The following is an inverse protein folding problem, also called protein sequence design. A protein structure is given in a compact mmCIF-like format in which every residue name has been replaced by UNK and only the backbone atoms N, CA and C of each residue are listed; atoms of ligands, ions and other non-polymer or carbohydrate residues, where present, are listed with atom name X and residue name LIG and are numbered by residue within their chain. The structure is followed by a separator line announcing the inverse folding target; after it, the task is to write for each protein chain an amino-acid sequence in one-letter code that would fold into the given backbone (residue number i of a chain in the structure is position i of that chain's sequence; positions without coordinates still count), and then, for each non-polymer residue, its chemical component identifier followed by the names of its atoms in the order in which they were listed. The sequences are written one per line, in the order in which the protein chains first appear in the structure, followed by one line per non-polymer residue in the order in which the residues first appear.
data_IF_189706180196
#
_entry.id   IF_189706180196
#
_cell.length_a   1.000
_cell.length_b   1.000
_cell.length_c   1.000
_cell.angle_alpha   90.00
_cell.angle_beta   90.00
_cell.angle_gamma   90.00
#
_symmetry.space_group_name_H-M   'P 1'
#
loop_
_entity.id
_entity.type
_entity.pdbx_description
1 polymer ?
#
# COMPACT_ATOMS: atom_id res chain seq x y z
N UNK A 1 2.74 -9.14 -2.22
CA UNK A 1 1.75 -9.34 -2.69
C UNK A 1 1.02 -9.57 -1.32
N UNK A 2 0.75 -10.04 -0.50
CA UNK A 2 -0.47 -10.46 0.46
C UNK A 2 -0.38 -8.74 1.08
N UNK A 3 0.65 -8.17 1.80
CA UNK A 3 0.47 -6.60 2.57
C UNK A 3 0.56 -5.64 1.37
N UNK A 4 0.06 -6.26 0.13
CA UNK A 4 -0.86 -5.29 -0.89
C UNK A 4 -1.83 -5.71 -1.25
N UNK A 5 -2.77 -6.05 -0.18
CA UNK A 5 -4.36 -6.96 0.06
C UNK A 5 -4.73 -8.28 -1.43
N UNK A 6 -3.49 -8.93 -2.00
CA UNK A 6 -4.20 -9.93 -2.50
C UNK A 6 -3.99 -11.25 -1.69
N UNK A 7 -4.80 -12.24 -1.87
CA UNK A 7 -5.12 -13.57 -1.50
C UNK A 7 -3.48 -14.44 -1.89
N UNK A 8 -2.36 -14.81 -1.66
CA UNK A 8 -1.33 -15.37 -2.03
C UNK A 8 -1.39 -16.82 -2.01
N UNK A 9 -1.29 -17.68 -3.04
CA UNK A 9 -0.71 -19.07 -3.20
C UNK A 9 0.36 -19.92 -3.75
N UNK A 10 1.21 -20.44 -2.86
CA UNK A 10 2.52 -20.77 -3.17
C UNK A 10 2.51 -22.35 -3.44
N UNK A 11 2.86 -23.20 -4.45
CA UNK A 11 2.79 -24.50 -5.24
C UNK A 11 4.46 -24.54 -4.61
N UNK A 12 4.11 -25.86 -3.90
CA UNK A 12 5.65 -26.63 -4.07
C UNK A 12 5.90 -28.40 -3.81
N UNK A 13 6.56 -28.43 -3.82
CA UNK A 13 6.81 -30.40 -3.61
C UNK A 13 7.07 -30.47 -2.66
N UNK A 14 7.75 -29.60 -1.77
CA UNK A 14 8.03 -29.95 -0.21
C UNK A 14 7.10 -28.75 0.71
N UNK A 15 6.07 -29.11 1.05
CA UNK A 15 4.84 -28.14 1.97
C UNK A 15 5.50 -28.03 3.12
N UNK A 16 6.11 -28.72 3.87
CA UNK A 16 6.51 -29.04 5.12
C UNK A 16 8.04 -27.79 5.14
N UNK A 17 8.60 -26.97 4.04
CA UNK A 17 9.40 -26.34 4.27
C UNK A 17 9.02 -25.09 4.52
N UNK A 18 7.64 -25.21 3.91
CA UNK A 18 7.04 -23.47 4.06
C UNK A 18 5.75 -23.27 4.80
N UNK A 19 5.94 -24.04 6.06
CA UNK A 19 4.62 -23.98 6.81
C UNK A 19 4.57 -22.64 7.57
N UNK A 20 5.96 -21.88 7.37
CA UNK A 20 6.13 -20.84 7.99
C UNK A 20 5.04 -19.79 7.87
N UNK A 21 4.84 -20.19 6.43
CA UNK A 21 4.05 -19.34 5.59
C UNK A 21 2.36 -18.77 5.99
N UNK A 22 2.28 -19.95 6.50
CA UNK A 22 0.79 -20.48 6.93
C UNK A 22 -0.03 -19.35 7.95
N UNK A 23 0.75 -19.09 9.21
CA UNK A 23 0.08 -17.93 10.05
C UNK A 23 0.65 -16.78 9.75
N UNK A 24 1.33 -16.57 8.13
CA UNK A 24 1.04 -15.23 7.42
C UNK A 24 0.05 -14.79 6.36
N UNK A 25 -0.66 -16.29 6.22
CA UNK A 25 -1.90 -15.92 5.69
C UNK A 25 -1.87 -16.50 4.25
N UNK A 26 -0.48 -16.79 3.60
CA UNK A 26 -0.28 -17.60 2.73
C UNK A 26 -1.02 -19.21 1.78
N UNK A 27 -1.46 -19.42 1.04
CA UNK A 27 -2.04 -20.80 1.39
C UNK A 27 -0.61 -21.81 0.71
N UNK A 28 -0.50 -22.70 1.24
CA UNK A 28 0.62 -23.59 0.66
C UNK A 28 -0.01 -24.72 -0.33
N UNK A 29 0.31 -24.99 -1.35
CA UNK A 29 -0.26 -26.33 -1.82
C UNK A 29 0.72 -27.26 -2.61
N UNK A 30 0.89 -28.40 -2.71
CA UNK A 30 1.09 -29.23 -3.64
C UNK A 30 1.20 -28.87 -4.97
N UNK A 31 2.80 -28.83 -5.34
CA UNK A 31 2.95 -28.63 -6.87
C UNK A 31 2.55 -29.99 -7.16
N UNK A 32 2.33 -31.27 -6.81
CA UNK A 32 2.20 -32.11 -7.88
C UNK A 32 0.71 -32.27 -8.05
N UNK A 33 -0.15 -31.54 -7.69
CA UNK A 33 -1.33 -31.10 -8.19
C UNK A 33 -1.51 -30.94 -9.48
N UNK A 34 -0.70 -29.64 -9.65
CA UNK A 34 -0.31 -29.29 -11.44
C UNK A 34 0.13 -29.76 -12.12
N UNK A 35 1.61 -29.97 -11.24
CA UNK A 35 2.20 -31.17 -12.48
C UNK A 35 3.00 -32.17 -12.09
N UNK A 36 3.15 -33.27 -12.28
CA UNK A 36 3.64 -34.52 -11.33
C UNK A 36 5.37 -34.35 -11.24
N UNK A 37 5.69 -34.69 -9.86
CA UNK A 37 6.93 -34.86 -9.17
C UNK A 37 7.57 -35.44 -10.15
N UNK A 38 7.25 -36.90 -10.82
CA UNK A 38 8.29 -37.20 -11.79
C UNK A 38 8.72 -36.36 -12.67
N UNK A 39 7.92 -35.24 -13.50
CA UNK A 39 8.09 -34.64 -14.56
C UNK A 39 9.02 -33.32 -14.54
N UNK A 40 8.51 -33.09 -12.76
CA UNK A 40 9.58 -31.81 -12.41
C UNK A 40 11.36 -32.63 -11.86
N UNK A 41 11.33 -33.61 -11.74
CA UNK A 41 12.36 -34.78 -11.24
C UNK A 41 13.20 -34.50 -12.40
N UNK A 42 12.61 -34.84 -13.74
CA UNK A 42 13.03 -35.15 -15.41
C UNK A 42 13.46 -34.05 -15.51
N UNK A 43 12.78 -32.90 -15.87
CA UNK A 43 13.12 -31.63 -16.04
C UNK A 43 14.14 -31.61 -15.42
N UNK A 44 14.34 -31.29 -13.83
CA UNK A 44 15.54 -30.54 -13.24
C UNK A 44 16.81 -31.36 -13.43
N UNK A 45 16.83 -32.73 -12.96
CA UNK A 45 17.76 -33.62 -13.61
C UNK A 45 18.78 -33.24 -14.69
N UNK A 46 18.23 -32.66 -15.47
CA UNK A 46 19.16 -32.12 -16.66
C UNK A 46 19.12 -30.59 -16.99
N UNK A 47 18.70 -30.00 -16.47
CA UNK A 47 18.19 -28.58 -16.10
C UNK A 47 18.35 -27.62 -15.39
N UNK A 48 17.99 -26.24 -15.58
CA UNK A 48 18.17 -25.66 -14.70
C UNK A 48 16.32 -25.08 -14.56
N UNK A 49 16.24 -25.22 -13.00
CA UNK A 49 14.92 -24.99 -12.24
C UNK A 49 14.13 -24.16 -12.90
N UNK A 50 15.00 -23.24 -13.34
CA UNK A 50 14.19 -22.32 -14.18
C UNK A 50 13.19 -22.76 -15.24
N UNK A 51 13.59 -23.55 -16.05
CA UNK A 51 12.84 -24.02 -16.98
C UNK A 51 11.33 -24.79 -16.51
N UNK A 52 11.58 -25.95 -15.40
CA UNK A 52 10.43 -26.03 -14.72
C UNK A 52 9.80 -24.80 -13.89
N UNK A 53 9.70 -23.69 -13.56
CA UNK A 53 9.48 -22.66 -13.47
C UNK A 53 8.57 -21.99 -14.86
N UNK A 54 8.91 -22.03 -16.03
CA UNK A 54 8.71 -21.50 -17.32
C UNK A 54 7.64 -22.90 -17.47
N UNK A 55 7.46 -23.53 -17.25
CA UNK A 55 6.71 -24.99 -17.79
C UNK A 55 4.98 -24.49 -17.28
N UNK A 56 5.38 -24.54 -15.66
CA UNK A 56 4.29 -24.66 -14.52
C UNK A 56 3.77 -23.63 -14.30
N UNK A 57 3.91 -22.31 -14.70
CA UNK A 57 3.55 -20.82 -14.92
C UNK A 57 2.44 -20.73 -15.72
N UNK A 58 2.50 -21.89 -16.78
CA UNK A 58 1.56 -22.30 -17.53
C UNK A 58 0.34 -23.05 -17.20
N UNK A 59 1.05 -23.90 -16.90
CA UNK A 59 -0.13 -25.40 -16.31
C UNK A 59 -1.12 -24.52 -15.10
N UNK A 60 -0.43 -23.99 -14.29
CA UNK A 60 -0.84 -23.39 -13.00
C UNK A 60 -2.14 -22.65 -13.15
N UNK A 61 -1.83 -21.56 -14.35
CA UNK A 61 -2.77 -20.47 -14.68
C UNK A 61 -3.33 -21.09 -16.08
N UNK A 62 -3.59 -22.33 -16.27
CA UNK A 62 -4.55 -22.97 -17.10
C UNK A 62 -5.26 -23.66 -16.21
N UNK A 63 -4.63 -24.18 -15.35
CA UNK A 63 -5.96 -24.96 -14.38
C UNK A 63 -6.57 -24.02 -13.01
N UNK A 64 -5.97 -22.84 -12.69
CA UNK A 64 -6.57 -21.94 -11.33
C UNK A 64 -6.43 -20.60 -11.90
N UNK A 65 -6.03 -20.28 -13.31
CA UNK A 65 -6.06 -19.14 -13.50
C UNK A 65 -5.56 -17.69 -12.43
N UNK A 66 -6.06 -16.33 -12.70
CA UNK A 66 -5.45 -15.35 -11.89
C UNK A 66 -4.12 -14.73 -11.97
N UNK A 67 -3.65 -14.10 -11.12
CA UNK A 67 -2.02 -13.51 -11.61
C UNK A 67 -1.17 -14.49 -10.66
N UNK A 68 -0.07 -15.15 -11.71
CA UNK A 68 1.09 -15.52 -11.54
C UNK A 68 2.19 -14.43 -11.35
N UNK A 69 2.98 -14.31 -10.52
CA UNK A 69 4.09 -13.72 -10.14
C UNK A 69 5.08 -14.39 -9.74
N UNK A 70 6.60 -14.07 -10.26
CA UNK A 70 7.89 -14.81 -9.56
C UNK A 70 8.15 -14.43 -8.02
N UNK A 71 9.08 -15.35 -7.54
CA UNK A 71 8.87 -14.89 -6.18
C UNK A 71 9.49 -13.58 -5.75
N UNK A 72 10.49 -13.13 -6.54
CA UNK A 72 11.28 -12.05 -6.29
C UNK A 72 10.59 -10.50 -7.15
N UNK A 73 9.48 -10.69 -7.15
CA UNK A 73 8.55 -9.85 -7.39
C UNK A 73 8.00 -9.26 -6.17
N UNK A 74 8.52 -7.76 -6.15
CA UNK A 74 7.67 -6.92 -4.62
C UNK A 74 6.74 -6.35 -5.40
N UNK A 75 5.61 -6.14 -4.78
CA UNK A 75 4.68 -5.57 -5.29
C UNK A 75 4.27 -4.04 -3.85
N UNK A 76 4.48 -3.08 -4.57
CA UNK A 76 4.09 -1.74 -3.71
C UNK A 76 2.64 -1.15 -3.61
N UNK A 77 1.75 -1.90 -4.17
CA UNK A 77 0.47 -1.43 -4.28
C UNK A 77 -0.39 -2.14 -4.76
N UNK A 78 -1.22 -2.45 -4.42
CA UNK A 78 -2.60 -3.56 -4.63
C UNK A 78 -2.76 -2.73 -6.25
N UNK A 79 -2.77 -4.07 -7.88
CA UNK A 79 -2.90 -3.99 -8.42
C UNK A 79 -4.36 -4.35 -9.10
N UNK A 80 -5.24 -3.02 -9.48
CA UNK A 80 -6.51 -3.24 -9.87
C UNK A 80 -6.96 -3.95 -11.33
N UNK A 81 -6.30 -4.84 -11.64
CA UNK A 81 -6.19 -5.36 -12.90
C UNK A 81 -7.87 -6.34 -13.15
N UNK A 82 -8.49 -5.58 -14.37
CA UNK A 82 -9.87 -6.52 -14.66
C UNK A 82 -9.15 -6.52 -16.48
N UNK A 83 -9.37 -7.30 -16.82
CA UNK A 83 -8.98 -7.83 -18.31
C UNK A 83 -8.96 -9.72 -18.27
N UNK A 84 -8.88 -9.77 -19.37
CA UNK A 84 -8.62 -11.44 -19.37
C UNK A 84 -7.71 -11.96 -19.61
N UNK A 85 -6.75 -11.46 -19.70
CA UNK A 85 -4.93 -11.55 -19.82
C UNK A 85 -4.00 -10.02 -19.68
N UNK A 86 -2.87 -10.54 -18.93
CA UNK A 86 -1.70 -9.45 -18.61
C UNK A 86 -0.58 -10.07 -19.31
N UNK A 87 0.40 -9.15 -19.66
CA UNK A 87 1.48 -9.85 -20.31
C UNK A 87 2.60 -8.52 -19.70
N UNK A 88 3.38 -8.86 -19.12
CA UNK A 88 4.47 -7.69 -18.69
C UNK A 88 5.70 -7.57 -19.44
N UNK A 89 6.25 -6.76 -20.42
CA UNK A 89 7.50 -6.25 -20.98
C UNK A 89 8.73 -6.00 -20.13
N UNK A 90 9.97 -6.36 -20.90
CA UNK A 90 10.65 -5.69 -20.03
C UNK A 90 11.28 -4.23 -20.69
N UNK A 91 12.05 -3.61 -20.59
CA UNK A 91 12.35 -2.47 -21.91
C UNK A 91 13.58 -2.85 -23.41
N UNK A 92 14.01 -3.63 -22.46
CA UNK A 92 14.90 -4.00 -23.50
C UNK A 92 14.44 -5.12 -24.19
N UNK A 93 14.39 -4.90 -26.01
CA UNK A 93 13.44 -5.90 -26.75
C UNK A 93 14.95 -7.68 -27.15
N UNK A 94 14.15 -8.23 -27.37
CA UNK A 94 14.80 -9.60 -27.76
C UNK A 94 14.91 -9.77 -29.34
N UNK A 95 14.99 -10.65 -30.15
CA UNK A 95 15.07 -10.75 -31.52
C UNK A 95 14.02 -10.01 -32.32
N UNK A 96 13.02 -9.62 -31.86
CA UNK A 96 11.87 -8.95 -32.92
C UNK A 96 11.16 -8.03 -32.24
N UNK A 97 11.74 -7.29 -31.03
CA UNK A 97 11.72 -5.89 -30.68
C UNK A 97 11.09 -5.59 -29.10
N UNK A 98 9.78 -6.59 -29.59
CA UNK A 98 9.34 -6.40 -27.65
C UNK A 98 9.87 -8.23 -26.75
N UNK A 99 10.32 -7.83 -26.10
CA UNK A 99 10.22 -9.38 -25.15
C UNK A 99 9.01 -9.27 -23.49
N UNK A 100 8.37 -10.65 -24.18
CA UNK A 100 7.24 -10.19 -22.38
C UNK A 100 8.17 -11.19 -21.48
N UNK A 101 8.24 -10.71 -20.57
CA UNK A 101 9.44 -11.58 -19.07
C UNK A 101 9.15 -12.52 -18.39
N UNK A 102 7.63 -12.67 -18.89
CA UNK A 102 7.05 -14.02 -17.78
C UNK A 102 6.70 -14.13 -16.29
N UNK A 103 7.78 -12.80 -16.06
CA UNK A 103 7.83 -12.85 -14.27
C UNK A 103 6.01 -12.56 -13.59
N UNK A 104 5.69 -11.93 -14.22
CA UNK A 104 3.93 -11.30 -14.33
C UNK A 104 3.21 -11.49 -15.33
N UNK A 105 2.05 -12.78 -15.02
CA UNK A 105 1.04 -12.89 -16.08
C UNK A 105 -0.42 -13.07 -15.65
N UNK A 106 -1.36 -13.04 -15.97
CA UNK A 106 -2.70 -13.36 -15.44
C UNK A 106 -2.98 -13.65 -17.19
N UNK A 107 -4.20 -14.57 -16.56
CA UNK A 107 -5.01 -15.44 -17.36
C UNK A 107 -6.34 -15.88 -16.40
N UNK A 108 -7.38 -15.81 -17.25
CA UNK A 108 -8.47 -16.74 -16.91
C UNK A 108 -8.23 -18.80 -16.79
N UNK A 109 -9.13 -19.00 -15.83
CA UNK A 109 -8.47 -20.30 -15.70
C UNK A 109 -9.19 -20.86 -17.18
N UNK A 110 -8.64 -21.79 -17.50
CA UNK A 110 -8.72 -22.84 -19.21
C UNK A 110 -8.57 -22.12 -20.30
N UNK A 111 -7.83 -21.39 -20.26
CA UNK A 111 -7.62 -20.19 -21.15
C UNK A 111 -6.66 -21.08 -21.87
N UNK A 112 -7.58 -21.09 -23.50
CA UNK A 112 -6.93 -21.45 -24.57
C UNK A 112 -5.08 -21.61 -24.74
N UNK A 113 -5.34 -20.31 -25.00
CA UNK A 113 -3.61 -20.26 -25.16
C UNK A 113 -2.71 -20.64 -23.81
N UNK A 114 -2.60 -20.45 -22.79
CA UNK A 114 -2.33 -20.65 -21.49
C UNK A 114 -1.83 -22.50 -21.75
N UNK A 115 -2.94 -23.03 -22.32
CA UNK A 115 -2.85 -24.36 -22.92
C UNK A 115 -1.74 -24.67 -23.94
N UNK A 116 -1.77 -23.69 -25.02
CA UNK A 116 -0.90 -24.19 -26.12
C UNK A 116 0.58 -23.90 -25.36
N UNK A 117 0.86 -23.09 -24.79
CA UNK A 117 1.99 -22.54 -24.30
C UNK A 117 2.35 -23.65 -23.41
N UNK A 118 1.54 -24.08 -22.50
CA UNK A 118 2.23 -25.19 -21.94
C UNK A 118 2.51 -26.55 -22.75
N UNK A 119 2.15 -26.78 -23.72
CA UNK A 119 2.01 -27.87 -24.58
C UNK A 119 2.89 -28.00 -25.49
N UNK A 120 3.25 -26.34 -25.99
CA UNK A 120 4.73 -26.08 -27.12
C UNK A 120 5.72 -25.91 -25.60
N UNK A 121 5.72 -25.84 -24.64
CA UNK A 121 6.71 -25.42 -23.42
C UNK A 121 7.36 -26.78 -23.12
N UNK A 122 6.90 -28.52 -23.24
CA UNK A 122 6.63 -29.42 -22.97
C UNK A 122 7.41 -30.10 -24.01
N UNK A 123 6.88 -29.88 -25.51
CA UNK A 123 7.82 -30.18 -26.47
C UNK A 123 8.72 -30.04 -27.11
N UNK A 124 9.18 -28.25 -26.50
CA UNK A 124 10.36 -28.25 -27.00
C UNK A 124 11.18 -28.06 -26.09
N UNK A 125 11.10 -28.62 -24.72
CA UNK A 125 11.77 -29.13 -23.87
C UNK A 125 12.21 -30.43 -24.08
N UNK A 126 12.09 -31.50 -23.94
CA UNK A 126 11.70 -32.96 -24.57
C UNK A 126 12.09 -33.23 -26.06
N UNK A 127 12.24 -32.06 -27.08
CA UNK A 127 12.34 -32.75 -28.33
C UNK A 127 13.70 -31.49 -28.91
N UNK A 128 14.00 -31.35 -30.00
CA UNK A 128 15.23 -31.22 -30.62
C UNK A 128 15.95 -29.94 -30.33
N UNK A 129 14.96 -28.81 -30.66
CA UNK A 129 14.93 -27.55 -30.30
C UNK A 129 15.72 -27.47 -29.39
N UNK A 130 16.12 -28.08 -28.53
CA UNK A 130 17.12 -27.61 -27.25
C UNK A 130 16.40 -26.62 -26.04
N UNK A 131 17.90 -26.45 -24.87
CA UNK A 131 17.65 -25.87 -23.65
C UNK A 131 18.32 -24.62 -23.69
N UNK A 132 18.35 -23.60 -24.77
CA UNK A 132 18.57 -22.59 -24.85
C UNK A 132 17.54 -21.51 -23.70
N UNK A 133 18.79 -20.53 -23.93
CA UNK A 133 17.57 -19.19 -22.53
C UNK A 133 16.41 -18.45 -23.27
N UNK A 134 15.53 -18.76 -22.39
CA UNK A 134 14.26 -18.47 -23.05
C UNK A 134 13.26 -19.82 -24.19
N UNK A 135 13.71 -20.20 -24.47
CA UNK A 135 12.94 -21.37 -25.32
C UNK A 135 11.61 -21.60 -25.23
N UNK A 136 11.57 -21.91 -23.56
CA UNK A 136 9.95 -22.52 -23.71
C UNK A 136 9.11 -21.39 -22.19
N UNK A 137 10.22 -20.00 -22.25
CA UNK A 137 9.73 -19.46 -21.34
C UNK A 137 9.49 -17.85 -21.89
N UNK A 138 10.05 -16.88 -21.67
CA UNK A 138 10.01 -15.37 -22.47
C UNK A 138 10.23 -15.46 -23.46
N UNK A 139 10.90 -16.52 -24.62
CA UNK A 139 10.55 -15.98 -25.81
C UNK A 139 9.60 -16.90 -26.32
N UNK A 140 9.81 -18.41 -26.04
CA UNK A 140 8.43 -19.24 -26.50
C UNK A 140 6.51 -18.18 -26.11
N UNK A 141 6.71 -17.31 -25.31
CA UNK A 141 5.78 -16.48 -25.00
C UNK A 141 5.34 -15.34 -25.87
N UNK A 142 6.88 -14.91 -26.50
CA UNK A 142 7.05 -13.60 -27.04
C UNK A 142 6.78 -14.13 -28.59
N UNK A 143 7.64 -15.36 -29.09
CA UNK A 143 7.14 -15.47 -30.34
C UNK A 143 5.17 -15.87 -30.34
N UNK A 144 5.11 -16.77 -29.37
CA UNK A 144 3.62 -17.68 -29.48
C UNK A 144 2.68 -15.96 -29.62
N UNK A 145 2.84 -14.38 -28.67
CA UNK A 145 1.65 -13.65 -29.02
C UNK A 145 1.79 -12.89 -30.20
N UNK A 146 3.24 -12.95 -30.82
CA UNK A 146 3.81 -12.27 -32.04
C UNK A 146 3.30 -13.13 -33.29
N UNK A 147 2.86 -14.64 -33.50
CA UNK A 147 2.24 -15.31 -34.34
C UNK A 147 0.75 -14.75 -34.46
N UNK A 148 -0.26 -15.50 -35.87
CA UNK A 148 -1.23 -15.32 -35.79
C UNK A 148 -2.13 -16.03 -34.97
N UNK A 149 -1.61 -17.00 -34.36
CA UNK A 149 -2.13 -18.30 -33.41
C UNK A 149 -2.09 -17.47 -31.37
N UNK A 150 -1.99 -15.96 -31.38
CA UNK A 150 -1.70 -15.48 -30.16
C UNK A 150 -2.30 -14.36 -30.42
N UNK A 151 -2.57 -13.73 -31.88
CA UNK A 151 -3.21 -12.35 -32.18
C UNK A 151 -3.70 -11.61 -31.22
N UNK A 152 -5.17 -12.62 -30.93
CA UNK A 152 -5.82 -11.69 -29.38
C UNK A 152 -4.88 -10.98 -28.05
N UNK A 153 -4.04 -11.92 -27.81
CA UNK A 153 -2.86 -11.68 -26.63
C UNK A 153 -2.55 -10.29 -27.08
N UNK A 154 -2.17 -9.86 -28.19
CA UNK A 154 -1.34 -8.49 -28.42
C UNK A 154 -2.03 -7.39 -28.01
N UNK A 155 -3.17 -7.15 -27.77
CA UNK A 155 -3.61 -6.37 -26.94
C UNK A 155 -3.53 -6.10 -25.65
N UNK A 156 -2.77 -7.20 -24.66
CA UNK A 156 -3.27 -7.84 -23.64
C UNK A 156 -1.54 -7.75 -22.87
N UNK A 157 -0.81 -6.83 -23.95
CA UNK A 157 0.53 -6.67 -23.77
C UNK A 157 1.10 -5.33 -23.15
N UNK A 158 1.43 -5.19 -21.82
CA UNK A 158 1.43 -3.89 -20.97
C UNK A 158 3.07 -4.06 -20.97
N UNK A 159 3.28 -2.44 -21.16
CA UNK A 159 4.54 -1.84 -20.83
C UNK A 159 5.44 -2.33 -19.29
N UNK A 160 6.75 -2.13 -19.77
CA UNK A 160 7.34 -2.64 -18.50
C UNK A 160 7.28 -1.87 -17.25
N UNK A 161 6.77 -0.67 -17.15
CA UNK A 161 7.03 0.29 -15.90
C UNK A 161 5.85 -0.29 -14.80
N UNK A 162 4.93 -1.43 -15.47
CA UNK A 162 3.89 -1.78 -14.17
C UNK A 162 4.35 -3.01 -13.21
N UNK A 163 5.64 -3.41 -13.43
CA UNK A 163 6.81 -4.46 -12.90
C UNK A 163 7.82 -4.22 -13.06
N UNK A 164 8.17 -4.34 -14.21
CA UNK A 164 9.58 -4.41 -14.28
C UNK A 164 10.04 -2.33 -14.61
N UNK A 165 10.12 -1.43 -13.97
CA UNK A 165 10.32 -0.24 -13.91
C UNK A 165 12.53 -0.08 -14.09
N UNK A 166 12.66 -1.35 -13.09
CA UNK A 166 14.15 -0.83 -13.25
C UNK A 166 14.50 -2.23 -14.05
N UNK A 167 15.29 -2.76 -15.22
CA UNK A 167 15.44 -3.25 -16.28
C UNK A 167 16.64 -4.04 -15.93
N UNK A 168 16.82 -5.57 -16.34
CA UNK A 168 17.46 -6.50 -15.85
C UNK A 168 19.15 -6.12 -15.80
N UNK A 169 19.55 -5.46 -16.68
CA UNK A 169 20.76 -4.30 -17.01
C UNK A 169 21.22 -3.48 -15.59
N UNK A 170 20.22 -2.88 -15.27
CA UNK A 170 20.01 -1.59 -14.88
C UNK A 170 20.11 -2.31 -12.77
N UNK A 171 20.13 -3.63 -12.68
CA UNK A 171 20.10 -4.22 -11.14
C UNK A 171 21.09 -3.55 -10.38
N UNK A 172 22.10 -2.88 -10.34
CA UNK A 172 22.67 -1.81 -9.72
C UNK A 172 22.12 -0.89 -9.15
N UNK A 173 21.07 -0.17 -9.79
CA UNK A 173 19.84 0.84 -8.90
C UNK A 173 19.40 0.12 -7.66
N UNK A 174 19.49 -1.44 -7.29
CA UNK A 174 19.42 -1.63 -6.18
C UNK A 174 19.75 -1.57 -5.08
N UNK A 175 20.97 -1.27 -5.24
CA UNK A 175 22.04 -0.74 -4.34
C UNK A 175 22.05 0.41 -3.74
N UNK A 176 21.13 1.39 -4.30
CA UNK A 176 21.13 2.77 -4.10
C UNK A 176 20.06 2.88 -2.95
N UNK A 177 19.90 3.92 -2.16
CA UNK A 177 19.21 3.84 -1.15
C UNK A 177 18.28 4.32 -1.41
N UNK A 178 16.79 3.73 -0.54
CA UNK A 178 15.31 3.90 -1.13
C UNK A 178 14.71 5.34 -1.44
N UNK A 179 15.72 6.43 -1.07
CA UNK A 179 15.47 8.15 -1.20
C UNK A 179 15.89 8.39 -2.71
N UNK A 180 17.05 7.81 -3.16
CA UNK A 180 16.96 8.10 -4.15
C UNK A 180 16.50 7.53 -5.44
N UNK A 181 16.11 6.36 -5.15
CA UNK A 181 15.08 5.83 -5.78
C UNK A 181 13.09 5.92 -6.08
N UNK A 182 12.95 6.88 -5.70
CA UNK A 182 11.53 7.76 -4.44
C UNK A 182 11.08 7.95 -5.92
N UNK A 183 11.66 8.67 -6.74
CA UNK A 183 10.98 9.05 -8.20
C UNK A 183 10.43 7.83 -9.03
N UNK A 184 10.87 6.54 -9.03
CA UNK A 184 10.77 5.76 -9.66
C UNK A 184 9.91 5.06 -9.12
N UNK A 185 9.73 4.59 -8.00
CA UNK A 185 9.32 3.80 -6.96
C UNK A 185 7.73 4.20 -6.27
N UNK A 186 7.78 5.66 -6.88
CA UNK A 186 6.35 6.35 -6.57
C UNK A 186 5.25 6.85 -7.62
N UNK A 187 6.27 6.73 -9.18
CA UNK A 187 5.35 6.61 -9.93
C UNK A 187 4.03 5.56 -9.93
N UNK A 188 2.80 6.66 -10.74
CA UNK A 188 1.69 5.75 -9.68
C UNK A 188 1.38 4.92 -10.94
N UNK A 189 2.46 4.50 -12.46
CA UNK A 189 2.18 3.32 -12.71
C UNK A 189 2.69 2.22 -12.59
N UNK A 190 3.49 2.40 -11.37
CA UNK A 190 4.69 1.27 -10.92
C UNK A 190 3.71 0.57 -9.91
N UNK A 191 3.44 -0.92 -10.20
CA UNK A 191 2.88 -1.40 -9.04
C UNK A 191 3.48 -2.50 -8.53
N UNK A 192 4.71 -3.01 -9.12
CA UNK A 192 5.87 -3.76 -8.25
C UNK A 192 7.05 -3.20 -8.96
N UNK A 193 8.14 -4.36 -8.70
CA UNK A 193 9.35 -3.87 -9.15
C UNK A 193 9.82 -5.49 -8.76
N UNK A 194 10.76 -6.35 -10.33
CA UNK A 194 10.64 -7.16 -10.21
C UNK A 194 12.73 -7.29 -9.85
N UNK A 195 13.23 -8.09 -8.84
CA UNK A 195 14.25 -7.78 -8.38
C UNK A 195 15.25 -8.77 -9.35
N UNK A 196 15.15 -9.80 -10.10
CA UNK A 196 16.12 -10.46 -11.07
C UNK A 196 16.92 -11.04 -10.74
N UNK A 197 16.67 -11.91 -9.58
CA UNK A 197 17.53 -12.76 -8.92
C UNK A 197 18.92 -11.81 -8.16
N UNK A 198 18.39 -10.47 -8.18
CA UNK A 198 19.44 -9.76 -7.35
C UNK A 198 19.73 -10.04 -5.86
N UNK A 199 20.59 -11.36 -5.42
CA UNK A 199 21.29 -11.62 -3.99
C UNK A 199 22.21 -10.73 -3.56
N UNK A 200 21.89 -9.74 -2.36
CA UNK A 200 23.33 -9.78 -2.19
C UNK A 200 23.22 -9.36 -0.60
N UNK A 201 24.59 -9.82 0.28
CA UNK A 201 24.48 -10.05 1.31
C UNK A 201 24.77 -8.96 2.35
N UNK A 202 24.00 -7.79 1.91
CA UNK A 202 23.63 -6.59 2.92
C UNK A 202 23.48 -6.66 4.04
N UNK A 203 24.64 -6.32 5.07
CA UNK A 203 23.97 -6.12 6.58
C UNK A 203 22.94 -4.34 6.34
N UNK A 204 22.26 -4.38 7.08
CA UNK A 204 21.42 -3.77 7.52
C UNK A 204 21.59 -2.41 8.91
N UNK A 205 22.09 -1.69 9.04
CA UNK A 205 22.05 -0.58 9.85
C UNK A 205 22.12 0.49 9.58
N UNK A 206 20.70 1.27 9.53
CA UNK A 206 20.15 3.00 9.45
C UNK A 206 19.67 3.85 8.15
N UNK A 207 19.60 4.38 8.21
CA UNK A 207 18.49 5.56 7.24
C UNK A 207 19.30 5.59 5.79
N UNK A 208 19.75 4.94 5.04
CA UNK A 208 20.79 4.65 3.79
C UNK A 208 21.04 3.79 3.45
N UNK A 209 20.24 2.70 3.98
CA UNK A 209 20.43 0.82 3.98
C UNK A 209 20.21 1.10 2.31
N UNK A 210 20.72 -0.06 1.02
CA UNK A 210 20.58 0.18 -0.17
C UNK A 210 19.10 -0.97 0.26
N UNK A 211 18.03 -0.01 -1.16
CA UNK A 211 17.02 -0.93 -1.23
C UNK A 211 16.60 -2.79 -1.41
N UNK A 212 17.51 -3.17 -1.75
CA UNK A 212 17.99 -4.56 -1.78
C UNK A 212 17.88 -5.33 -0.51
N UNK A 213 19.07 -4.64 0.62
CA UNK A 213 18.52 -4.56 2.20
C UNK A 213 17.45 -4.99 2.32
N UNK A 214 16.58 -3.48 2.37
CA UNK A 214 15.33 -3.35 2.81
C UNK A 214 14.09 -4.34 1.91
N UNK A 215 14.58 -4.91 1.01
CA UNK A 215 13.27 -5.91 0.57
C UNK A 215 13.80 -7.28 0.59
N UNK A 216 14.80 -7.62 1.04
CA UNK A 216 15.14 -8.88 1.68
C UNK A 216 14.91 -9.86 2.55
N UNK A 217 14.71 -8.47 3.91
CA UNK A 217 13.58 -8.88 4.92
C UNK A 217 12.78 -7.56 5.54
N UNK A 218 11.91 -7.63 4.67
CA UNK A 218 10.92 -6.23 4.36
C UNK A 218 9.56 -6.14 5.93
N UNK A 219 9.50 -7.54 6.58
CA UNK A 219 8.78 -7.09 8.02
C UNK A 219 9.77 -7.24 9.00
N UNK A 220 11.33 -6.63 9.24
CA UNK A 220 11.96 -6.56 10.05
C UNK A 220 12.96 -5.08 9.63
N UNK A 221 13.15 -5.33 8.04
CA UNK A 221 13.79 -4.21 7.90
C UNK A 221 12.96 -2.41 7.78
N UNK A 222 11.55 -3.04 7.82
CA UNK A 222 10.42 -1.63 7.82
C UNK A 222 9.61 -1.61 9.21
N UNK A 223 9.84 -0.84 10.00
CA UNK A 223 9.37 -0.49 11.65
C UNK A 223 8.14 -0.65 11.20
N UNK A 224 7.12 -1.63 11.88
CA UNK A 224 5.55 -0.92 12.01
C UNK A 224 6.11 0.68 12.92
N UNK A 225 4.14 1.04 12.33
CA UNK A 225 4.20 2.20 13.71
C UNK A 225 4.66 2.23 15.14
N UNK A 226 4.02 1.17 15.73
CA UNK A 226 4.03 1.15 16.88
C UNK A 226 5.46 1.44 17.52
N UNK A 227 6.62 0.70 16.68
CA UNK A 227 8.07 1.08 16.49
C UNK A 227 8.45 2.16 16.78
N UNK A 228 7.94 3.48 15.39
CA UNK A 228 8.42 4.35 15.46
C UNK A 228 7.90 5.43 16.52
N UNK A 229 6.65 4.64 16.32
CA UNK A 229 6.12 5.97 17.57
C UNK A 229 6.68 5.90 19.10
N UNK A 230 7.02 4.47 19.63
CA UNK A 230 8.34 4.46 20.12
C UNK A 230 9.36 5.50 20.08
N UNK A 231 10.20 5.41 18.79
CA UNK A 231 11.46 5.66 18.73
C UNK A 231 11.43 7.29 18.92
N UNK A 232 10.24 8.12 18.03
CA UNK A 232 9.48 9.08 18.11
C UNK A 232 9.36 9.64 19.45
N UNK A 233 9.28 8.62 20.29
CA UNK A 233 8.69 9.52 21.44
C UNK A 233 6.89 10.21 21.49
N UNK A 234 6.02 9.75 20.68
CA UNK A 234 4.57 10.27 20.61
C UNK A 234 3.46 9.44 21.26
N UNK A 235 2.91 10.41 21.92
CA UNK A 235 1.39 9.91 22.67
C UNK A 235 0.80 9.02 21.79
N UNK A 236 0.68 8.67 20.86
CA UNK A 236 0.32 7.86 19.60
C UNK A 236 1.09 6.43 20.38
N UNK A 237 2.23 6.12 21.06
CA UNK A 237 2.45 5.66 21.53
C UNK A 237 1.78 4.48 22.88
N UNK A 238 2.37 3.71 23.37
CA UNK A 238 2.08 2.98 24.64
C UNK A 238 2.75 3.67 25.94
N UNK A 239 3.52 4.37 25.68
CA UNK A 239 4.51 4.86 27.20
C UNK A 239 4.88 6.56 27.30
N UNK A 240 4.57 7.02 26.09
CA UNK A 240 4.54 8.32 26.21
C UNK A 240 3.42 9.12 26.56
N UNK A 241 3.50 10.40 27.34
CA UNK A 241 2.30 11.18 27.59
C UNK A 241 1.15 10.56 28.10
N UNK A 242 -0.17 10.75 27.59
CA UNK A 242 -1.18 10.39 28.06
C UNK A 242 -1.04 8.86 26.43
N UNK A 243 -0.87 7.40 27.08
CA UNK A 243 -0.72 6.46 26.38
C UNK A 243 -1.43 5.90 25.83
N UNK A 244 -2.49 6.67 24.68
CA UNK A 244 -3.56 6.41 23.92
C UNK A 244 -3.10 4.36 23.13
N UNK A 245 -2.01 4.70 22.71
CA UNK A 245 -1.79 3.16 21.71
C UNK A 245 -2.55 3.51 20.70
N UNK A 246 -2.79 4.53 20.04
CA UNK A 246 -3.22 4.64 18.68
C UNK A 246 -2.62 4.17 17.58
N UNK A 247 -1.16 4.20 17.51
CA UNK A 247 -0.21 3.73 16.63
C UNK A 247 -0.83 2.24 16.30
N UNK A 248 -1.09 1.53 16.89
CA UNK A 248 -1.81 0.12 16.61
C UNK A 248 -2.90 0.10 15.41
N UNK A 249 -3.76 1.22 15.57
CA UNK A 249 -4.89 1.34 14.92
C UNK A 249 -4.35 1.75 13.49
N UNK A 250 -3.30 2.41 13.73
CA UNK A 250 -2.79 3.09 12.20
C UNK A 250 -2.12 2.13 11.41
N UNK A 251 -1.29 1.37 12.20
CA UNK A 251 -0.54 0.16 11.68
C UNK A 251 -1.48 -0.97 10.86
N UNK A 252 -2.71 -0.80 11.35
CA UNK A 252 -3.50 -2.12 10.64
C UNK A 252 -4.06 -1.16 9.80
N UNK A 253 -4.54 0.19 9.72
CA UNK A 253 -5.27 0.65 8.78
C UNK A 253 -4.53 1.06 7.32
N UNK A 254 -3.41 1.27 8.13
CA UNK A 254 -2.54 2.02 6.88
C UNK A 254 -1.44 1.36 6.25
N UNK A 255 -0.87 0.33 7.19
CA UNK A 255 0.25 -0.64 6.57
C UNK A 255 0.60 -1.24 5.60
N UNK A 256 -0.87 -1.62 4.76
CA UNK A 256 -0.76 -2.02 3.12
C UNK A 256 -0.61 -1.05 2.53
N UNK A 257 -0.73 -0.05 2.77
CA UNK A 257 -0.58 1.80 1.97
C UNK A 257 0.99 2.16 1.94
N UNK A 258 1.87 1.48 2.85
CA UNK A 258 3.35 1.90 3.46
C UNK A 258 4.14 3.09 1.82
N UNK A 259 4.13 2.29 0.91
CA UNK A 259 4.76 2.86 -0.36
C UNK A 259 3.86 3.24 -1.70
N UNK A 260 2.69 3.23 -1.22
CA UNK A 260 1.50 4.12 -2.33
C UNK A 260 1.19 5.21 -1.43
N UNK A 261 1.38 5.64 -0.30
CA UNK A 261 0.77 6.75 0.48
C UNK A 261 1.54 7.96 -0.19
N UNK A 262 0.83 8.91 -0.85
CA UNK A 262 1.65 10.20 -1.10
C UNK A 262 0.89 11.64 -0.12
N UNK A 263 -0.03 11.82 0.31
CA UNK A 263 -0.01 12.85 0.73
C UNK A 263 -0.91 12.79 2.26
N UNK A 264 -0.56 13.22 3.04
CA UNK A 264 -0.92 13.15 4.51
C UNK A 264 -1.00 14.45 5.15
N UNK A 265 -2.18 14.79 5.64
CA UNK A 265 -2.22 15.95 7.16
C UNK A 265 -2.28 15.60 8.19
N UNK A 266 -2.02 16.04 8.38
CA UNK A 266 -1.87 16.38 10.01
C UNK A 266 -2.23 17.93 10.80
N UNK A 267 -3.18 17.42 11.80
CA UNK A 267 -3.84 18.95 12.29
C UNK A 267 -3.13 19.05 13.52
N UNK A 268 -2.56 19.85 14.67
CA UNK A 268 -2.27 19.87 15.59
C UNK A 268 -0.39 18.86 15.36
N UNK A 269 0.18 19.73 15.58
CA UNK A 269 1.85 19.63 15.48
C UNK A 269 2.09 19.93 16.97
N UNK A 270 1.87 20.72 17.79
CA UNK A 270 2.28 21.27 18.92
C UNK A 270 2.15 20.60 20.15
N UNK A 271 2.89 20.24 20.73
CA UNK A 271 2.84 19.23 22.01
C UNK A 271 2.58 20.57 22.99
N UNK A 272 3.32 21.81 23.49
CA UNK A 272 2.92 22.41 24.43
C UNK A 272 2.70 23.85 23.77
N UNK A 273 2.24 24.51 24.62
CA UNK A 273 2.29 26.08 24.14
C UNK A 273 3.66 26.33 24.75
N UNK A 274 4.46 26.11 24.14
CA UNK A 274 6.18 26.38 24.71
C UNK A 274 6.78 27.15 23.87
N UNK A 275 6.61 28.30 23.69
CA UNK A 275 7.56 29.13 22.73
C UNK A 275 8.54 28.54 21.59
N UNK A 276 9.48 27.66 21.84
CA UNK A 276 10.35 27.03 21.97
C UNK A 276 10.50 25.49 20.85
N UNK A 277 9.11 25.18 20.09
CA UNK A 277 8.91 24.05 19.88
C UNK A 277 9.99 24.09 18.86
N UNK A 278 11.44 22.89 19.12
CA UNK A 278 12.37 22.98 17.72
C UNK A 278 11.93 21.41 16.57
N UNK A 279 11.15 20.81 17.11
CA UNK A 279 10.98 19.44 16.28
C UNK A 279 9.68 19.48 16.17
N UNK A 280 8.79 18.42 15.19
CA UNK A 280 7.83 17.91 14.55
C UNK A 280 7.85 16.62 14.85
N UNK A 281 7.79 15.17 15.76
CA UNK A 281 8.14 14.61 16.04
C UNK A 281 6.85 13.37 15.29
N UNK A 282 5.61 13.82 15.14
CA UNK A 282 4.92 13.24 14.45
C UNK A 282 4.93 13.06 12.82
N UNK A 283 5.46 14.32 12.71
CA UNK A 283 5.74 14.51 11.19
C UNK A 283 6.92 13.48 10.51
N UNK A 284 7.89 13.76 11.78
CA UNK A 284 9.28 12.47 11.58
C UNK A 284 9.03 10.93 11.26
N UNK A 285 7.72 10.68 12.16
CA UNK A 285 7.22 9.61 12.25
C UNK A 285 6.44 9.02 11.04
N UNK A 286 5.82 9.74 10.47
CA UNK A 286 4.77 9.84 9.66
C UNK A 286 6.33 9.40 8.12
N UNK A 287 6.68 10.40 7.95
CA UNK A 287 8.10 10.49 6.78
C UNK A 287 8.54 9.63 6.87
N UNK A 288 8.98 8.67 8.10
CA UNK A 288 9.70 7.31 8.27
C UNK A 288 8.84 6.25 8.07
N UNK A 289 7.79 6.37 8.18
CA UNK A 289 6.65 5.54 7.96
C UNK A 289 6.41 4.99 6.50
N UNK A 290 6.29 6.06 5.69
CA UNK A 290 5.65 6.48 4.64
C UNK A 290 6.79 7.00 4.24
N UNK A 291 7.62 6.25 3.38
CA UNK A 291 8.81 6.58 2.48
C UNK A 291 8.68 7.83 1.33
N UNK A 292 7.30 7.86 0.48
CA UNK A 292 7.08 9.09 -0.39
C UNK A 292 6.13 9.97 -0.06
N UNK A 293 5.65 9.78 1.36
CA UNK A 293 4.07 10.96 1.18
C UNK A 293 5.29 11.80 1.78
N UNK A 294 3.97 12.98 1.03
CA UNK A 294 4.36 14.87 1.43
C UNK A 294 3.41 14.59 2.57
N UNK A 295 3.74 15.45 4.09
CA UNK A 295 2.87 15.72 5.01
C UNK A 295 2.77 17.11 4.97
N UNK A 296 1.72 17.09 5.27
CA UNK A 296 0.98 18.22 5.67
C UNK A 296 0.56 18.82 6.82
N UNK A 297 1.05 19.39 7.57
CA UNK A 297 1.08 20.00 8.63
C UNK A 297 0.16 21.22 9.05
N UNK A 298 -0.73 21.17 9.77
CA UNK A 298 -1.73 22.40 10.05
C UNK A 298 -1.74 22.53 11.50
N UNK A 299 -1.61 24.22 11.79
CA UNK A 299 -1.28 24.49 13.16
C UNK A 299 -1.63 25.69 13.37
N UNK A 300 -2.04 26.60 14.48
CA UNK A 300 -2.10 27.55 14.83
C UNK A 300 -0.39 28.39 15.15
N UNK A 301 0.26 27.79 15.54
CA UNK A 301 1.44 27.46 15.31
C UNK A 301 2.28 28.25 14.50
N UNK A 302 3.72 28.56 13.97
CA UNK A 302 4.06 28.97 12.19
C UNK A 302 5.65 27.94 12.50
N UNK A 303 4.72 26.63 11.63
CA UNK A 303 6.14 25.65 11.63
C UNK A 303 6.80 25.87 10.07
N UNK A 304 6.50 26.92 9.86
CA UNK A 304 7.58 27.60 8.36
C UNK A 304 9.10 26.99 7.65
N UNK A 305 9.71 26.90 9.36
CA UNK A 305 11.13 27.16 9.20
C UNK A 305 11.79 25.79 9.32
N UNK A 306 10.19 24.72 9.49
CA UNK A 306 10.63 22.99 9.13
C UNK A 306 10.28 22.99 7.29
N UNK A 307 10.02 23.29 7.05
CA UNK A 307 9.07 23.19 5.56
C UNK A 307 10.75 22.42 4.81
N UNK A 308 10.05 21.53 4.13
CA UNK A 308 11.40 20.77 2.92
C UNK A 308 10.45 20.05 1.96
N UNK A 309 10.92 19.37 1.03
CA UNK A 309 10.39 18.80 -0.12
C UNK A 309 9.21 17.81 0.42
N UNK A 310 9.51 17.43 1.34
CA UNK A 310 7.92 15.78 2.00
C UNK A 310 7.66 16.91 3.00
N UNK A 311 7.77 17.85 3.46
CA UNK A 311 6.74 18.67 5.11
C UNK A 311 6.45 20.18 4.37
N UNK A 312 5.28 20.80 4.02
CA UNK A 312 4.56 21.42 4.62
C UNK A 312 3.43 21.81 5.44
N UNK A 313 4.13 22.82 6.08
CA UNK A 313 3.01 23.63 6.82
C UNK A 313 2.19 24.70 6.84
N UNK A 314 0.97 24.71 6.97
CA UNK A 314 -0.06 26.04 7.41
C UNK A 314 -0.47 26.72 8.37
N UNK A 315 -0.34 27.74 8.50
CA UNK A 315 -0.64 28.60 9.82
C UNK A 315 -2.36 28.55 9.97
N UNK A 316 -3.02 27.90 10.74
CA UNK A 316 -4.61 27.66 11.04
C UNK A 316 -5.09 27.52 11.80
N UNK A 317 -6.24 28.52 12.39
CA UNK A 317 -6.95 28.29 13.75
C UNK A 317 -7.88 27.59 13.76
N UNK A 318 -7.89 26.31 13.29
CA UNK A 318 -9.16 24.98 13.41
C UNK A 318 -10.47 25.54 13.73
N UNK A 319 -10.22 26.22 15.03
CA UNK A 319 -11.93 27.20 14.87
C UNK A 319 -12.17 28.13 14.00
N UNK A 320 -11.61 28.78 13.15
CA UNK A 320 -11.72 29.96 12.30
C UNK A 320 -12.23 29.44 10.49
N UNK A 321 -13.22 29.47 10.27
CA UNK A 321 -13.64 29.70 9.08
C UNK A 321 -13.12 29.55 7.90
N UNK A 322 -12.58 30.72 8.26
CA UNK A 322 -11.79 31.59 6.79
C UNK A 322 -10.54 31.12 6.89
N UNK A 323 -9.46 30.36 7.93
CA UNK A 323 -8.55 30.11 7.99
C UNK A 323 -8.71 28.43 7.53
N UNK A 324 -9.33 27.86 7.78
CA UNK A 324 -9.89 26.48 7.28
C UNK A 324 -9.89 26.67 5.39
N UNK A 325 -10.31 27.43 5.07
CA UNK A 325 -10.81 27.90 3.55
C UNK A 325 -9.76 28.56 2.87
N UNK A 326 -8.66 29.22 3.78
CA UNK A 326 -7.01 29.42 3.31
C UNK A 326 -6.52 28.38 3.03
N UNK A 327 -6.24 27.39 3.74
CA UNK A 327 -5.36 26.17 3.51
C UNK A 327 -6.26 25.45 2.72
N UNK A 328 -7.80 24.75 2.62
CA UNK A 328 -8.30 23.80 1.60
C UNK A 328 -7.94 24.73 0.48
N UNK A 329 -8.12 25.98 -0.09
CA UNK A 329 -7.74 26.65 -1.38
C UNK A 329 -5.94 26.18 -1.92
N UNK A 330 -5.17 26.00 -1.10
CA UNK A 330 -4.20 25.59 -1.18
C UNK A 330 -3.31 23.81 -2.02
N UNK A 331 -4.91 23.48 -1.98
CA UNK A 331 -4.35 21.67 -1.97
C UNK A 331 -5.57 21.52 -2.52
N UNK A 332 -5.54 20.59 -3.83
CA UNK A 332 -6.65 20.34 -5.06
C UNK A 332 -7.42 19.03 -3.99
N UNK A 333 -8.94 19.12 -4.13
CA UNK A 333 -10.03 18.38 -3.90
C UNK A 333 -9.71 16.99 -4.13
N UNK A 334 -10.13 15.72 -3.58
CA UNK A 334 -9.53 14.52 -3.23
C UNK A 334 -8.24 14.41 -3.40
N UNK A 335 -7.46 15.05 -3.38
CA UNK A 335 -6.14 15.00 -3.16
C UNK A 335 -4.95 14.51 -2.13
N UNK A 336 -5.63 14.56 -0.50
CA UNK A 336 -5.08 13.67 0.16
C UNK A 336 -5.33 12.56 0.37
N UNK A 337 -4.33 11.37 0.77
CA UNK A 337 -4.76 9.63 1.15
C UNK A 337 -5.20 9.82 2.52
N UNK A 338 -4.68 10.19 3.80
CA UNK A 338 -5.15 10.70 5.06
C UNK A 338 -5.05 11.79 5.53
N UNK A 339 -6.22 12.54 6.31
CA UNK A 339 -6.10 13.36 7.79
C UNK A 339 -6.60 12.82 9.26
N UNK A 340 -5.94 13.77 9.73
CA UNK A 340 -5.47 13.83 11.28
C UNK A 340 -5.81 14.77 11.64
N UNK A 341 -6.98 14.67 12.42
CA UNK A 341 -7.24 15.38 13.79
C UNK A 341 -7.15 15.63 15.22
N UNK A 342 -5.93 16.26 15.65
CA UNK A 342 -5.31 15.88 16.79
C UNK A 342 -5.02 17.02 17.24
N UNK A 343 -6.14 18.07 16.67
CA UNK A 343 -5.98 19.68 17.28
C UNK A 343 -6.73 19.77 18.93
N UNK A 344 -7.52 21.03 18.30
CA UNK A 344 -7.92 21.20 19.86
C UNK A 344 -8.52 20.16 20.91
N UNK A 345 -8.41 19.16 19.88
CA UNK A 345 -10.27 18.49 20.53
C UNK A 345 -11.81 18.84 21.18
N UNK A 346 -11.69 20.19 20.46
CA UNK A 346 -13.04 20.69 20.35
C UNK A 346 -13.63 20.43 19.97
N UNK A 347 -15.08 19.87 19.95
CA UNK A 347 -15.90 19.04 18.99
C UNK A 347 -16.92 20.18 18.07
N UNK A 348 -16.68 21.66 18.60
CA UNK A 348 -16.99 22.37 17.21
C UNK A 348 -15.95 22.62 16.16
N UNK A 349 -14.47 22.34 16.70
CA UNK A 349 -13.51 22.53 15.94
C UNK A 349 -13.30 21.55 15.13
N UNK A 350 -13.47 20.36 15.67
CA UNK A 350 -13.28 18.64 15.47
C UNK A 350 -14.49 18.35 14.17
N UNK A 351 -15.84 18.98 14.18
CA UNK A 351 -16.90 18.77 13.16
C UNK A 351 -16.44 19.72 12.17
N UNK A 352 -15.91 21.34 12.66
CA UNK A 352 -15.81 22.35 11.39
C UNK A 352 -14.29 21.44 10.39
N UNK A 353 -13.97 21.63 11.20
CA UNK A 353 -12.48 20.37 10.29
C UNK A 353 -12.67 19.39 9.65
N UNK A 354 -13.44 18.58 10.04
CA UNK A 354 -14.65 17.70 9.15
C UNK A 354 -15.30 17.98 8.28
N UNK A 355 -16.15 18.77 8.34
CA UNK A 355 -17.06 19.71 7.32
C UNK A 355 -16.04 20.31 6.19
N UNK A 356 -14.63 21.08 6.53
CA UNK A 356 -14.27 21.60 5.37
C UNK A 356 -13.45 21.17 4.97
N UNK A 357 -12.32 19.85 5.28
CA UNK A 357 -11.53 19.30 4.64
C UNK A 357 -11.76 18.17 4.61
N UNK A 358 -13.00 17.12 4.38
CA UNK A 358 -13.76 16.10 4.33
C UNK A 358 -13.27 15.87 2.60
N UNK A 359 -13.86 17.15 1.73
CA UNK A 359 -13.93 17.53 0.20
C UNK A 359 -12.19 17.10 -0.19
N UNK A 360 -11.27 17.80 0.80
CA UNK A 360 -9.77 17.60 0.46
C UNK A 360 -9.20 15.76 0.22
N UNK A 361 -10.00 14.73 1.21
CA UNK A 361 -9.77 13.06 0.99
C UNK A 361 -10.09 12.78 -0.38
N UNK A 362 -9.32 11.72 -0.88
CA UNK A 362 -9.44 10.97 -1.71
C UNK A 362 -10.31 10.00 -1.58
N UNK A 363 -10.66 9.42 -2.69
CA UNK A 363 -12.08 8.35 -2.81
C UNK A 363 -10.96 7.61 -1.75
N UNK A 364 -11.81 6.73 -0.96
CA UNK A 364 -11.35 5.47 0.01
C UNK A 364 -10.04 5.91 0.87
N UNK A 365 -9.76 7.04 0.77
CA UNK A 365 -8.85 7.75 2.04
C UNK A 365 -9.75 7.58 3.21
N UNK A 366 -8.78 8.06 4.82
CA UNK A 366 -9.21 7.67 5.75
C UNK A 366 -9.01 8.92 6.39
N UNK A 367 -10.33 10.00 7.02
CA UNK A 367 -10.04 10.88 8.24
C UNK A 367 -9.98 10.31 9.71
N UNK A 368 -9.11 10.39 10.56
CA UNK A 368 -9.21 10.44 11.79
C UNK A 368 -9.36 11.10 12.61
N UNK A 369 -9.95 11.23 13.68
CA UNK A 369 -9.81 12.20 14.78
C UNK A 369 -9.58 11.65 16.26
N UNK A 370 -8.33 11.93 16.58
CA UNK A 370 -7.93 11.58 18.08
C UNK A 370 -8.97 12.34 19.21
N UNK A 371 -8.28 11.87 20.50
CA UNK A 371 -9.14 12.24 21.33
C UNK A 371 -10.58 13.04 22.02
N UNK A 372 -11.62 12.25 21.06
CA UNK A 372 -12.84 12.73 21.57
C UNK A 372 -13.36 11.95 22.35
N UNK A 373 -12.16 11.49 23.86
CA UNK A 373 -12.66 11.57 25.33
C UNK A 373 -12.47 13.16 25.98
N UNK A 374 -12.05 13.91 25.47
CA UNK A 374 -12.00 15.10 26.06
C UNK A 374 -12.10 15.88 25.53
N UNK A 375 -12.02 17.66 26.30
CA UNK A 375 -12.79 18.99 25.47
C UNK A 375 -12.02 19.96 26.38
N UNK A 376 -11.93 20.98 25.86
CA UNK A 376 -10.66 22.18 26.59
C UNK A 376 -11.79 22.93 27.65
N UNK A 377 -11.39 23.25 28.69
CA UNK A 377 -13.03 23.81 29.87
C UNK A 377 -13.67 24.83 29.44
N UNK A 378 -13.10 25.76 28.56
CA UNK A 378 -14.18 26.76 28.15
C UNK A 378 -14.79 26.49 26.74
N UNK A 379 -15.32 25.50 26.28
CA UNK A 379 -16.08 24.97 25.79
C UNK A 379 -17.57 25.23 26.48
N UNK A 380 -18.44 25.76 26.09
CA UNK A 380 -20.23 25.88 25.92
C UNK A 380 -20.99 24.58 26.15
N UNK A 381 -21.04 23.69 27.17
CA UNK A 381 -21.74 23.08 27.26
C UNK A 381 -22.81 22.86 26.58
N UNK A 382 -23.03 22.32 25.55
CA UNK A 382 -24.65 21.94 25.04
C UNK A 382 -24.59 23.32 23.36
N UNK A 383 -23.87 23.73 23.04
CA UNK A 383 -24.42 24.51 21.94
C UNK A 383 -24.44 23.84 20.68
N UNK A 384 -22.78 22.55 20.69
CA UNK A 384 -22.86 21.33 19.67
C UNK A 384 -22.82 20.02 20.41
N UNK A 385 -23.41 19.06 20.00
CA UNK A 385 -23.35 17.57 19.77
C UNK A 385 -21.85 17.45 20.67
N UNK A 386 -21.44 16.24 21.17
CA UNK A 386 -20.31 15.60 21.27
C UNK A 386 -19.79 15.00 19.50
N UNK A 387 -18.95 15.53 19.11
CA UNK A 387 -18.37 14.98 17.57
C UNK A 387 -18.27 13.09 17.78
N UNK A 388 -17.89 13.10 18.51
CA UNK A 388 -17.99 11.48 19.18
C UNK A 388 -20.17 10.59 19.36
N UNK A 389 -20.42 11.67 19.94
CA UNK A 389 -21.79 11.27 19.99
C UNK A 389 -22.40 10.92 18.24
N UNK A 390 -22.46 12.20 17.70
CA UNK A 390 -22.71 12.46 16.16
C UNK A 390 -22.62 11.46 15.42
N UNK A 391 -21.43 11.02 15.46
CA UNK A 391 -20.77 9.69 14.11
C UNK A 391 -21.23 8.60 14.54
N UNK A 392 -21.42 8.81 15.75
CA UNK A 392 -22.23 7.53 16.61
C UNK A 392 -23.51 7.11 15.71
N UNK A 393 -24.43 8.63 15.47
CA UNK A 393 -26.00 8.69 15.07
C UNK A 393 -25.44 8.51 13.65
N UNK A 394 -24.75 9.31 13.16
CA UNK A 394 -24.44 8.80 11.50
C UNK A 394 -24.46 7.90 11.07
N UNK A 395 -23.29 6.91 11.71
CA UNK A 395 -22.87 5.65 11.77
C UNK A 395 -23.94 4.64 11.85
N UNK A 396 -25.28 4.78 13.00
CA UNK A 396 -26.24 3.91 13.35
C UNK A 396 -27.56 4.50 12.67
N UNK A 397 -27.70 5.64 12.24
CA UNK A 397 -28.90 6.02 11.15
C UNK A 397 -28.82 6.52 10.16
N UNK A 398 -27.56 6.93 9.78
CA UNK A 398 -27.62 7.57 8.31
C UNK A 398 -27.77 9.04 8.51
N UNK A 399 -27.75 9.62 9.54
CA UNK A 399 -27.83 10.99 9.80
C UNK A 399 -27.64 11.35 11.27
N UNK A 400 -27.04 12.46 11.87
CA UNK A 400 -27.42 13.32 13.14
C UNK A 400 -28.62 13.52 13.29
N UNK A 401 -29.01 13.16 14.65
CA UNK A 401 -30.51 13.01 15.37
C UNK A 401 -30.13 14.58 16.83
N UNK A 402 -28.92 14.54 17.13
CA UNK A 402 -28.94 15.74 18.13
C UNK A 402 -28.18 16.92 17.02
N UNK A 403 -28.20 17.67 17.36
CA UNK A 403 -28.12 19.15 16.91
C UNK A 403 -26.73 19.21 16.09
N UNK A 404 -26.56 19.79 14.45
CA UNK A 404 -26.17 19.24 13.08
C UNK A 404 -25.46 20.85 12.70
N UNK A 405 -24.95 22.18 13.89
CA UNK A 405 -25.31 23.46 13.23
C UNK A 405 -24.60 23.74 11.98
N UNK A 406 -23.27 22.74 11.66
CA UNK A 406 -22.56 22.63 10.65
C UNK A 406 -22.47 21.67 9.85
N UNK A 407 -23.44 20.84 9.64
CA UNK A 407 -24.07 19.51 8.47
C UNK A 407 -23.06 18.81 8.58
N UNK A 408 -21.93 18.08 8.97
CA UNK A 408 -21.71 16.95 9.08
C UNK A 408 -22.40 15.70 8.39
N UNK A 409 -23.55 15.92 9.15
CA UNK A 409 -24.83 14.83 8.55
C UNK A 409 -24.73 14.89 7.10
N UNK A 410 -24.29 16.14 6.18
CA UNK A 410 -24.54 15.87 4.91
C UNK A 410 -23.58 15.57 3.92
N UNK A 411 -22.39 14.68 4.43
CA UNK A 411 -21.16 13.71 4.22
C UNK A 411 -22.00 12.91 4.41
N UNK A 412 -22.81 11.74 5.59
CA UNK A 412 -22.88 10.66 5.21
C UNK A 412 -23.17 10.04 3.84
N UNK A 413 -23.75 10.51 3.36
CA UNK A 413 -23.64 9.53 1.63
C UNK A 413 -22.35 9.32 1.11
N UNK A 414 -21.54 10.26 1.10
CA UNK A 414 -19.93 10.27 1.13
C UNK A 414 -19.08 9.27 1.82
N UNK A 415 -19.49 8.51 2.90
CA UNK A 415 -19.12 8.07 4.12
C UNK A 415 -19.18 6.35 3.79
N UNK A 416 -18.30 5.47 3.48
CA UNK A 416 -18.48 4.40 3.54
C UNK A 416 -18.00 3.28 4.74
N UNK A 417 -17.47 3.85 5.41
CA UNK A 417 -17.04 3.32 7.03
C UNK A 417 -16.78 4.22 8.16
N UNK A 418 -17.26 4.29 9.27
CA UNK A 418 -16.85 4.54 10.40
C UNK A 418 -16.93 3.79 11.48
N UNK A 419 -15.41 3.80 12.22
CA UNK A 419 -15.15 2.75 12.98
C UNK A 419 -14.56 3.41 13.94
N UNK A 420 -14.76 3.12 15.57
CA UNK A 420 -14.66 3.49 16.83
C UNK A 420 -13.50 2.78 17.20
N UNK A 421 -12.34 2.92 18.12
CA UNK A 421 -11.44 2.44 18.77
C UNK A 421 -11.27 3.04 19.90
N UNK A 422 -10.56 2.50 20.87
CA UNK A 422 -10.40 2.84 22.31
C UNK A 422 -9.16 3.53 22.55
N UNK A 423 -8.94 4.53 23.29
CA UNK A 423 -7.71 5.03 23.96
C UNK A 423 -7.54 4.08 24.97
N UNK A 424 -6.39 3.20 25.13
CA UNK A 424 -5.64 2.34 25.97
C UNK A 424 -5.87 3.09 27.52
N UNK A 425 -5.20 4.72 27.41
CA UNK A 425 -5.48 5.35 28.38
C UNK A 425 -6.44 5.15 29.15
N UNK A 426 -7.42 6.62 28.48
CA UNK A 426 -8.81 6.63 28.66
C UNK A 426 -9.84 5.58 29.05
N UNK A 427 -9.88 4.24 28.74
CA UNK A 427 -10.10 3.02 28.57
C UNK A 427 -10.12 2.84 30.34
N UNK A 428 -8.58 2.43 30.45
CA UNK A 428 -7.78 2.11 31.61
C UNK A 428 -8.32 3.25 33.05
N UNK A 429 -8.14 4.76 32.52
CA UNK A 429 -8.40 5.35 33.49
C UNK A 429 -9.84 5.47 33.95
N UNK A 430 -10.98 5.83 33.19
CA UNK A 430 -12.05 6.31 33.34
C UNK A 430 -12.70 5.05 32.24
N UNK A 431 -12.40 4.47 31.89
CA UNK A 431 -13.69 3.45 31.47
C UNK A 431 -14.27 3.78 29.98
N UNK A 432 -13.63 5.28 29.48
CA UNK A 432 -14.30 5.67 28.57
C UNK A 432 -13.72 5.12 27.20
N UNK A 433 -14.67 4.62 25.73
CA UNK A 433 -14.39 3.82 24.64
C UNK A 433 -15.15 4.58 23.35
N UNK A 434 -14.13 4.34 22.42
CA UNK A 434 -14.13 5.65 21.51
C UNK A 434 -13.33 6.55 21.52
N UNK A 435 -12.50 6.79 21.88
CA UNK A 435 -11.73 7.93 22.03
C UNK A 435 -10.99 8.32 20.25
N UNK A 436 -10.91 7.23 19.49
CA UNK A 436 -10.16 7.37 18.55
C UNK A 436 -11.08 7.20 17.27
N UNK A 437 -11.80 7.82 16.37
CA UNK A 437 -12.50 7.55 15.18
C UNK A 437 -12.02 7.75 13.73
N UNK A 438 -12.15 6.62 13.15
CA UNK A 438 -11.73 6.67 11.61
C UNK A 438 -12.51 6.34 10.76
N UNK A 439 -12.73 7.80 9.82
CA UNK A 439 -13.90 7.83 8.90
C UNK A 439 -13.34 7.32 7.58
N UNK A 440 -13.64 6.10 6.59
CA UNK A 440 -13.59 5.94 5.35
C UNK A 440 -14.30 6.59 4.62
N UNK A 441 -13.56 7.55 3.36
CA UNK A 441 -14.52 8.01 2.18
C UNK A 441 -14.89 6.66 1.36
N UNK A 442 -16.15 7.09 0.81
CA UNK A 442 -16.30 6.20 -0.17
C UNK A 442 -15.74 6.05 -1.63
N UNK A 443 -14.98 5.35 -1.31
CA UNK A 443 -14.44 4.89 -3.40
C UNK A 443 -15.10 4.85 -4.45
N UNK A 444 -14.88 6.04 -5.53
CA UNK A 444 -15.77 5.43 -6.58
C UNK A 444 -15.87 4.33 -7.31
N UNK A 445 -16.56 3.69 -8.14
CA UNK A 445 -15.93 2.79 -9.25
C UNK A 445 -15.32 2.99 -9.70
N UNK A 446 -13.96 2.84 -9.79
CA UNK A 446 -12.98 3.26 -10.38
C UNK A 446 -13.04 2.60 -11.88
N UNK A 447 -13.57 3.71 -12.82
CA UNK A 447 -13.20 3.31 -14.38
C UNK A 447 -12.12 3.63 -14.48
N UNK A 448 -11.30 2.16 -14.45
CA UNK A 448 -9.93 1.89 -15.24
C UNK A 448 -10.44 1.24 -16.57
N UNK A 449 -10.71 1.55 -17.53
CA UNK A 449 -10.80 1.00 -18.92
C UNK A 449 -9.59 0.62 -19.30
#
# INVERSE_FOLDING_TARGET
MRAAGHPVRVWTYSPNKLEFLVPLGVEVRTADDVMPRALFDRIVAGSEIRYFSDAFRYAVLYEHGGLWMDCDVVMLRPFPFRGSYFFNLQWRGGHQGHFICGNVIYAEAYSHHLRVLYEMSIERFFGDTGKGFGEIGPRLLSDYVASDAGAELREWVFGPMLFNPIDWTEISEFDKPLSQLADYLNDERVFGIHLWTARNEARSDGEGAPLNALLIDPLHSFPSLTNLADRFNTDKNRHTGNRHAYARVYDRLLSGRRFSLRRLMEIGLCRVLADDQTETPSVSLWQSFFPFCQVFGVDSTDFSEFNNERFKSFICDQSKLDDLHRVATKLEPGSLDVIIDDGSHASFDEQLTLREFFPLLAEGGWYFIEDLDWQPPDEETGKIALTKNLLREIQRHGSARSADPLGVSALAGQIAEILFFDSHYELNRANLLGGLVAIRKRGGIGLVR
#
